data_IF_434760632199
#
_entry.id   IF_434760632199
#
_cell.length_a   1.000
_cell.length_b   1.000
_cell.length_c   1.000
_cell.angle_alpha   90.00
_cell.angle_beta   90.00
_cell.angle_gamma   90.00
#
_symmetry.space_group_name_H-M   'P 1'
#
loop_
_entity.id
_entity.type
_entity.pdbx_description
1 polymer ?
#
# COMPACT_ATOMS: atom_id res chain seq x y z
N UNK A 1 -11.51 -4.13 -6.73
CA UNK A 1 -11.93 -5.27 -6.07
C UNK A 1 -12.77 -4.75 -5.01
N UNK A 2 -12.54 -3.92 -4.14
CA UNK A 2 -13.46 -3.67 -2.80
C UNK A 2 -14.84 -2.66 -3.38
N UNK A 3 -14.71 -1.60 -4.47
CA UNK A 3 -16.21 -1.43 -4.82
C UNK A 3 -16.92 -2.42 -5.21
N UNK A 4 -16.92 -3.77 -5.71
CA UNK A 4 -17.48 -4.64 -5.55
C UNK A 4 -17.66 -5.83 -4.24
N UNK A 5 -16.94 -5.75 -3.86
CA UNK A 5 -17.26 -5.90 -2.41
C UNK A 5 -17.98 -5.86 -1.99
N UNK A 6 -17.54 -3.85 -1.62
CA UNK A 6 -18.60 -3.81 -0.86
C UNK A 6 -20.28 -3.37 -1.44
N UNK A 7 -20.39 -3.64 -2.80
CA UNK A 7 -21.30 -2.84 -3.26
C UNK A 7 -22.46 -4.19 -3.03
N UNK A 8 -21.33 -5.89 -3.54
CA UNK A 8 -22.22 -6.74 -3.06
C UNK A 8 -22.84 -7.10 -1.76
N UNK A 9 -22.31 -6.82 -0.73
CA UNK A 9 -22.49 -6.70 0.90
C UNK A 9 -23.66 -6.03 0.84
N UNK A 10 -23.75 -4.41 0.34
CA UNK A 10 -24.94 -3.91 0.66
C UNK A 10 -26.29 -4.59 -0.29
N UNK A 11 -25.93 -4.99 -1.30
CA UNK A 11 -27.20 -5.69 -2.03
C UNK A 11 -27.74 -7.09 -1.41
N UNK A 12 -26.25 -7.42 -0.43
CA UNK A 12 -27.12 -8.85 0.26
C UNK A 12 -28.12 -8.50 1.67
N UNK A 13 -27.53 -7.06 2.02
CA UNK A 13 -28.29 -6.68 2.96
C UNK A 13 -29.67 -6.40 3.05
N UNK A 14 -30.03 -5.78 1.24
CA UNK A 14 -31.21 -5.65 1.01
C UNK A 14 -32.14 -6.33 0.65
N UNK A 15 -31.67 -7.63 -0.05
CA UNK A 15 -31.99 -8.84 -0.07
C UNK A 15 -33.33 -9.13 1.29
N UNK A 16 -31.96 -9.21 2.46
CA UNK A 16 -32.12 -10.31 3.41
C UNK A 16 -33.19 -8.86 4.24
N UNK A 17 -33.00 -7.84 3.98
CA UNK A 17 -33.93 -6.43 4.88
C UNK A 17 -35.20 -6.72 4.08
N UNK A 18 -35.66 -6.70 2.87
CA UNK A 18 -36.29 -6.93 1.93
C UNK A 18 -36.78 -5.02 1.41
N UNK A 19 -35.86 -4.85 1.55
CA UNK A 19 -35.98 -3.14 2.07
C UNK A 19 -34.82 -2.23 1.10
N UNK A 20 -34.98 -1.93 0.08
CA UNK A 20 -33.82 -0.77 -0.77
C UNK A 20 -32.88 -0.04 0.46
N UNK A 21 -32.01 -0.23 0.76
CA UNK A 21 -30.74 0.21 1.29
C UNK A 21 -29.98 1.36 0.98
N UNK A 22 -30.10 1.23 -0.93
CA UNK A 22 -29.55 2.63 -1.83
C UNK A 22 -29.17 3.82 -0.67
N UNK A 23 -30.36 4.72 -0.89
CA UNK A 23 -31.01 5.41 -0.09
C UNK A 23 -30.79 5.87 1.35
N UNK A 24 -30.05 4.72 2.05
CA UNK A 24 -30.25 5.17 3.57
C UNK A 24 -28.98 5.68 4.09
N UNK A 25 -29.17 6.30 4.99
CA UNK A 25 -27.52 6.61 5.61
C UNK A 25 -26.24 5.35 5.56
N UNK A 26 -26.61 3.82 6.02
CA UNK A 26 -25.33 3.23 5.39
C UNK A 26 -24.91 3.02 4.25
N UNK A 27 -25.88 3.08 3.11
CA UNK A 27 -25.75 2.91 1.75
C UNK A 27 -25.13 4.20 1.01
N UNK A 28 -25.23 5.23 1.59
CA UNK A 28 -24.52 6.76 1.13
C UNK A 28 -22.40 6.70 2.39
N UNK A 29 -22.75 5.88 3.45
CA UNK A 29 -21.70 5.66 4.11
C UNK A 29 -20.80 4.55 3.05
N UNK A 30 -21.25 3.75 2.62
CA UNK A 30 -20.64 2.67 2.02
C UNK A 30 -20.10 3.31 0.85
N UNK A 31 -20.64 3.93 -0.03
CA UNK A 31 -20.31 4.40 -1.27
C UNK A 31 -19.13 5.91 -0.80
N UNK A 32 -19.49 6.41 -0.08
CA UNK A 32 -18.23 6.78 0.69
C UNK A 32 -16.63 6.34 1.00
N UNK A 33 -17.13 5.72 1.87
CA UNK A 33 -15.94 4.47 1.97
C UNK A 33 -15.04 4.30 1.02
N UNK A 34 -16.31 3.49 -0.06
CA UNK A 34 -15.14 3.31 -1.48
C UNK A 34 -14.38 3.90 -2.15
N UNK A 35 -15.04 5.45 -2.40
CA UNK A 35 -14.57 6.19 -3.38
C UNK A 35 -13.28 6.71 -2.02
N UNK A 36 -13.27 6.87 -1.06
CA UNK A 36 -11.86 7.48 -0.08
C UNK A 36 -11.03 6.38 0.35
N UNK A 37 -11.10 5.45 0.24
CA UNK A 37 -10.45 4.19 0.09
C UNK A 37 -10.08 4.31 -1.75
N UNK A 38 -10.30 3.87 -2.30
CA UNK A 38 -9.84 3.64 -3.68
C UNK A 38 -9.12 4.73 -4.13
N UNK A 39 -9.54 5.93 -3.34
CA UNK A 39 -8.65 7.26 -3.38
C UNK A 39 -7.11 6.96 -2.57
N UNK A 40 -7.36 6.75 -1.40
CA UNK A 40 -6.24 6.40 -0.79
C UNK A 40 -5.49 5.72 -0.84
N UNK A 41 -5.93 4.32 -1.74
CA UNK A 41 -4.95 3.09 -2.58
C UNK A 41 -4.12 3.65 -3.71
N UNK A 42 -4.78 4.49 -4.18
CA UNK A 42 -3.96 4.97 -5.44
C UNK A 42 -3.50 6.05 -5.04
N UNK A 43 -3.34 6.82 -4.06
CA UNK A 43 -2.68 8.38 -4.09
C UNK A 43 -1.30 7.75 -3.16
N UNK A 44 -1.90 6.34 -2.07
CA UNK A 44 -0.74 6.22 -1.27
C UNK A 44 1.12 5.38 -2.22
N UNK A 45 0.72 4.96 -3.27
CA UNK A 45 1.70 3.98 -3.64
C UNK A 45 2.36 5.24 -4.33
N UNK A 46 2.07 6.70 -4.67
CA UNK A 46 2.50 7.41 -5.34
C UNK A 46 3.42 8.18 -4.74
N UNK A 47 2.48 8.59 -3.53
CA UNK A 47 3.43 9.80 -2.55
C UNK A 47 4.65 8.80 -2.05
N UNK A 48 4.24 7.64 -1.61
CA UNK A 48 5.60 6.76 -1.01
C UNK A 48 6.74 6.15 -1.85
N UNK A 49 6.49 6.53 -3.41
CA UNK A 49 7.08 6.43 -4.79
C UNK A 49 8.14 8.06 -4.41
N UNK A 50 7.59 8.95 -4.58
CA UNK A 50 8.08 10.16 -4.08
C UNK A 50 8.70 10.26 -3.15
N UNK A 51 9.15 9.34 -1.70
CA UNK A 51 10.18 9.63 -1.01
C UNK A 51 10.74 8.97 -0.69
N UNK A 52 10.79 7.71 -1.88
CA UNK A 52 11.67 6.75 -1.88
C UNK A 52 12.51 7.13 -3.01
N UNK A 53 12.30 8.40 -3.71
CA UNK A 53 13.40 8.74 -4.96
C UNK A 53 13.89 10.31 -4.33
N UNK A 54 13.41 10.93 -2.98
CA UNK A 54 14.03 11.72 -2.30
C UNK A 54 15.90 11.72 -2.46
N UNK A 55 16.03 10.97 -2.02
CA UNK A 55 17.91 10.44 -1.94
C UNK A 55 18.30 10.52 -3.42
N UNK A 56 17.51 10.38 -4.27
CA UNK A 56 18.07 10.17 -6.00
C UNK A 56 18.26 12.02 -6.23
N UNK A 57 17.31 12.86 -5.70
CA UNK A 57 17.04 14.46 -6.12
C UNK A 57 18.43 15.00 -5.46
N UNK A 58 18.82 14.30 -4.28
CA UNK A 58 20.13 15.13 -3.45
C UNK A 58 21.14 14.76 -4.14
N UNK A 59 21.21 13.47 -4.90
CA UNK A 59 22.32 13.45 -5.30
C UNK A 59 23.33 13.66 -5.59
N UNK A 60 23.55 14.83 -6.60
CA UNK A 60 24.13 15.91 -7.13
C UNK A 60 25.11 16.40 -5.76
N UNK A 61 24.03 16.35 -4.80
CA UNK A 61 24.78 17.09 -3.71
C UNK A 61 26.01 16.01 -2.78
N UNK A 62 25.45 14.77 -3.02
CA UNK A 62 26.37 13.81 -2.49
C UNK A 62 27.38 13.13 -3.29
N UNK A 63 27.66 13.67 -4.41
CA UNK A 63 28.97 13.54 -5.19
C UNK A 63 29.15 12.10 -5.80
N UNK A 64 27.84 10.88 -5.04
CA UNK A 64 28.39 9.76 -5.71
C UNK A 64 26.97 9.03 -5.75
N UNK A 65 26.54 8.57 -7.26
CA UNK A 65 25.41 7.97 -7.44
C UNK A 65 25.23 6.79 -6.83
N UNK A 66 25.98 5.85 -6.40
CA UNK A 66 26.01 4.81 -5.88
C UNK A 66 25.57 4.84 -4.15
N UNK A 67 25.93 5.82 -3.55
CA UNK A 67 25.71 6.56 -2.52
C UNK A 67 24.14 6.28 -2.09
N UNK A 68 23.79 7.57 -3.25
CA UNK A 68 22.49 7.70 -2.96
C UNK A 68 21.42 6.44 -3.76
N UNK A 69 22.05 5.67 -4.61
CA UNK A 69 20.91 4.51 -4.75
C UNK A 69 20.74 3.56 -3.75
N UNK A 70 21.67 3.44 -3.24
CA UNK A 70 21.90 2.38 -1.91
C UNK A 70 20.81 3.47 -0.26
N UNK A 71 20.75 4.57 -0.44
CA UNK A 71 20.04 5.14 0.73
C UNK A 71 18.63 5.00 0.02
N UNK A 72 18.13 5.53 -1.29
CA UNK A 72 16.80 5.49 -1.66
C UNK A 72 16.33 3.78 -1.36
N UNK A 73 17.48 2.74 -1.78
CA UNK A 73 17.08 0.99 -1.17
C UNK A 73 16.91 1.34 -0.11
N UNK A 74 17.28 1.65 0.96
CA UNK A 74 17.38 1.70 2.76
C UNK A 74 16.26 2.77 2.88
N UNK A 75 15.83 4.03 2.54
CA UNK A 75 14.58 4.50 2.46
C UNK A 75 13.09 3.50 1.98
N UNK A 76 13.50 2.67 0.94
CA UNK A 76 12.62 2.15 0.72
C UNK A 76 12.01 0.89 1.15
N UNK A 77 12.96 -0.05 2.11
CA UNK A 77 12.67 -1.01 3.15
C UNK A 77 12.24 -0.38 4.22
N UNK A 78 13.21 0.52 4.81
CA UNK A 78 12.59 1.15 5.74
C UNK A 78 11.12 1.55 6.19
N UNK A 79 10.87 2.38 4.71
CA UNK A 79 8.99 2.70 4.95
C UNK A 79 8.26 1.45 4.29
N UNK A 80 9.08 0.42 3.47
CA UNK A 80 7.75 -0.83 3.13
C UNK A 80 8.35 -1.71 5.27
N UNK A 81 9.19 -1.68 5.61
CA UNK A 81 9.19 -2.50 7.20
C UNK A 81 8.21 -1.36 7.69
N UNK A 82 8.02 0.17 8.17
CA UNK A 82 7.00 0.96 8.46
C UNK A 82 5.51 0.33 7.98
N UNK A 83 5.52 0.14 6.84
CA UNK A 83 4.03 0.03 6.87
C UNK A 83 3.57 -1.29 6.79
N UNK A 84 4.66 -2.58 7.33
CA UNK A 84 4.26 -3.82 7.70
C UNK A 84 4.19 -3.70 9.16
N UNK A 85 4.48 -3.03 10.02
CA UNK A 85 4.06 -2.69 11.62
C UNK A 85 3.38 -2.34 11.51
N UNK A 86 3.17 -0.94 10.76
CA UNK A 86 1.84 -0.06 11.16
C UNK A 86 0.55 -1.19 10.64
N UNK A 87 0.90 -2.22 9.57
CA UNK A 87 -0.40 -3.38 9.28
C UNK A 87 -0.73 -4.48 10.67
N UNK A 88 0.72 -4.87 11.47
CA UNK A 88 1.00 -5.42 12.50
C UNK A 88 -0.18 -4.55 13.55
N UNK A 89 0.13 -3.38 13.48
CA UNK A 89 -0.73 -3.27 14.88
C UNK A 89 -2.18 -2.84 14.44
N UNK A 90 -2.59 -2.91 13.46
CA UNK A 90 -3.93 -2.70 13.23
C UNK A 90 -4.27 -3.40 13.06
N UNK A 91 -3.82 -5.25 12.96
CA UNK A 91 -4.26 -6.18 13.00
C UNK A 91 -4.14 -7.20 14.54
N UNK A 92 -3.75 -6.21 15.86
CA UNK A 92 -3.60 -6.71 16.69
C UNK A 92 -2.58 -8.03 16.61
N UNK A 93 -1.53 -8.14 15.97
CA UNK A 93 -0.30 -9.26 15.88
C UNK A 93 0.88 -8.31 16.17
N UNK A 94 1.64 -9.25 16.36
CA UNK A 94 3.38 -8.73 16.75
C UNK A 94 3.90 -7.74 15.66
N UNK A 95 4.00 -6.66 15.59
CA UNK A 95 4.39 -5.66 15.21
C UNK A 95 5.86 -5.69 14.22
N UNK A 96 6.54 -6.38 15.15
CA UNK A 96 8.09 -6.75 14.69
C UNK A 96 7.38 -7.99 13.58
N UNK A 97 7.03 -8.95 13.79
CA UNK A 97 6.65 -10.21 12.58
C UNK A 97 6.23 -9.49 11.51
N UNK A 98 5.39 -8.51 11.92
CA UNK A 98 4.72 -8.01 10.50
C UNK A 98 6.04 -7.35 9.56
N UNK A 99 6.18 -6.42 10.44
CA UNK A 99 7.35 -5.63 9.54
C UNK A 99 8.13 -6.71 8.95
N UNK A 100 9.02 -7.63 9.84
CA UNK A 100 10.11 -8.54 9.32
C UNK A 100 9.07 -8.97 7.60
N UNK A 101 8.59 -9.80 7.94
CA UNK A 101 7.75 -10.64 7.03
C UNK A 101 7.51 -9.49 5.49
N UNK A 102 6.65 -8.43 5.50
CA UNK A 102 6.92 -7.44 4.74
C UNK A 102 7.83 -7.14 4.02
N UNK A 103 8.99 -6.79 4.64
CA UNK A 103 10.50 -6.36 4.32
C UNK A 103 11.04 -8.12 3.53
N UNK A 104 11.11 -8.82 3.85
CA UNK A 104 11.30 -10.05 3.33
C UNK A 104 10.58 -10.45 2.41
N UNK A 105 9.41 -10.35 1.93
CA UNK A 105 8.77 -9.99 0.74
C UNK A 105 9.26 -8.80 -0.30
N UNK A 106 9.30 -7.48 -0.19
CA UNK A 106 10.12 -6.50 -0.35
C UNK A 106 11.54 -7.11 -1.17
N UNK A 107 12.46 -7.54 -0.22
CA UNK A 107 13.43 -8.23 -0.64
C UNK A 107 13.26 -9.18 -1.58
N UNK A 108 12.60 -10.38 -1.28
CA UNK A 108 12.29 -11.49 -2.56
C UNK A 108 11.89 -10.74 -4.02
N UNK A 109 11.15 -9.54 -3.69
CA UNK A 109 10.59 -8.96 -4.82
C UNK A 109 11.78 -8.75 -6.12
N UNK A 110 12.57 -8.30 -4.82
CA UNK A 110 13.68 -7.47 -5.47
C UNK A 110 14.85 -8.38 -6.58
N UNK A 111 15.14 -9.89 -5.40
CA UNK A 111 15.88 -10.91 -6.23
C UNK A 111 15.32 -11.34 -7.16
N UNK A 112 13.78 -11.35 -7.45
CA UNK A 112 12.73 -11.81 -8.79
C UNK A 112 13.01 -11.22 -9.54
N UNK A 113 13.40 -9.85 -9.20
CA UNK A 113 13.07 -8.72 -10.24
C UNK A 113 14.78 -8.91 -11.24
N UNK A 114 15.65 -8.80 -10.10
CA UNK A 114 16.91 -8.94 -10.57
C UNK A 114 17.13 -9.96 -11.40
N UNK A 115 16.71 -11.64 -11.06
CA UNK A 115 16.69 -12.35 -11.47
C UNK A 115 16.17 -12.70 -12.91
N UNK A 116 14.65 -12.13 -13.31
CA UNK A 116 14.55 -11.87 -14.61
C UNK A 116 15.38 -11.40 -15.38
N UNK A 117 15.24 -11.99 -16.67
CA UNK A 117 16.49 -11.17 -17.91
C UNK A 117 16.07 -10.09 -17.87
N UNK A 118 16.95 -9.44 -17.88
CA UNK A 118 16.65 -7.86 -18.60
C UNK A 118 17.78 -7.86 -19.54
N UNK A 119 17.41 -8.89 -20.39
CA UNK A 119 18.71 -7.70 -21.92
C UNK A 119 17.55 -6.69 -22.53
N UNK A 120 18.44 -5.91 -22.75
CA UNK A 120 18.15 -4.81 -23.15
C UNK A 120 17.44 -5.16 -24.96
#
# INVERSE_FOLDING_TARGET
AESAERGRELAELERISLTDLGETKIGRASRMAVIVVSLVDGLSPFVSSLIVLIPMFIAPLIGNILVSYALSIAVALASLFGLGMFLGHISGRSLIGYGLRTTVAGIVAIVINALLPTKP
#
